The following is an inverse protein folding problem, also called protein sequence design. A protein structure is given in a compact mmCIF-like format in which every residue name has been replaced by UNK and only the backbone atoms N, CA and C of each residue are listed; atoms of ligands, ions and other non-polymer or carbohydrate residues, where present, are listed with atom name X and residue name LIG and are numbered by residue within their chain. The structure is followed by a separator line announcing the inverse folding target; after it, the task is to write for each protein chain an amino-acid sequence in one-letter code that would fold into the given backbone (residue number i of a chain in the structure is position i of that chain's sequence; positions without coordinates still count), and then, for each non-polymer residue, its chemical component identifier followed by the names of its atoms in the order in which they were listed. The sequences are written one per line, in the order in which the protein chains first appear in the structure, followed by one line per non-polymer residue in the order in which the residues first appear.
data_IF_005583443554
#
_entry.id   IF_005583443554
#
_cell.length_a   1.000
_cell.length_b   1.000
_cell.length_c   1.000
_cell.angle_alpha   90.00
_cell.angle_beta   90.00
_cell.angle_gamma   90.00
#
_symmetry.space_group_name_H-M   'P 1'
#
loop_
_entity.id
_entity.type
_entity.pdbx_description
1 polymer ?
#
# COMPACT_ATOMS: atom_id res chain seq x y z
N UNK A 1 5.89 -7.84 -39.67
CA UNK A 1 6.39 -6.99 -38.05
C UNK A 1 6.19 -5.69 -38.87
N UNK A 2 5.43 -4.97 -37.90
CA UNK A 2 5.54 -3.31 -38.20
C UNK A 2 6.62 -3.06 -37.32
N UNK A 3 7.61 -2.29 -37.91
CA UNK A 3 9.07 -1.71 -37.13
C UNK A 3 8.35 -0.45 -36.55
N UNK A 4 8.77 -0.62 -35.38
CA UNK A 4 8.23 0.96 -34.19
C UNK A 4 9.04 2.06 -34.52
N UNK A 5 8.30 2.80 -35.08
CA UNK A 5 8.43 4.38 -35.30
C UNK A 5 9.40 5.16 -34.31
N UNK A 6 9.62 5.87 -34.55
CA UNK A 6 10.27 6.88 -33.44
C UNK A 6 9.02 7.74 -32.37
N UNK A 7 8.16 8.11 -33.07
CA UNK A 7 6.90 8.68 -32.55
C UNK A 7 5.86 7.83 -32.04
N UNK A 8 6.05 6.74 -32.13
CA UNK A 8 4.99 5.33 -31.71
C UNK A 8 4.48 5.31 -30.10
N UNK A 9 5.61 5.53 -29.10
CA UNK A 9 5.26 6.07 -27.74
C UNK A 9 4.71 7.37 -27.48
N UNK A 10 5.25 8.57 -28.25
CA UNK A 10 4.24 9.74 -27.92
C UNK A 10 3.09 9.29 -28.48
N UNK A 11 2.76 8.93 -29.62
CA UNK A 11 1.29 9.20 -29.78
C UNK A 11 0.35 8.35 -29.11
N UNK A 12 1.02 7.07 -28.51
CA UNK A 12 -0.08 6.17 -27.92
C UNK A 12 -0.34 7.05 -26.12
N UNK A 13 0.71 8.12 -26.08
CA UNK A 13 0.94 8.77 -24.79
C UNK A 13 -0.41 9.88 -24.79
N UNK A 14 -0.42 10.52 -25.63
CA UNK A 14 -0.74 11.83 -26.46
C UNK A 14 -2.45 10.90 -26.48
N UNK A 15 -2.80 10.07 -27.10
CA UNK A 15 -4.12 9.07 -26.67
C UNK A 15 -4.57 8.57 -25.23
N UNK A 16 -4.20 8.38 -24.79
CA UNK A 16 -4.14 8.12 -23.29
C UNK A 16 -4.72 9.47 -22.74
N UNK A 17 -3.47 10.37 -23.20
CA UNK A 17 -3.69 11.75 -22.97
C UNK A 17 -5.37 12.56 -23.02
N UNK A 18 -5.82 12.35 -24.66
CA UNK A 18 -7.17 12.78 -25.25
C UNK A 18 -8.11 11.93 -23.79
N UNK A 19 -7.49 10.75 -23.47
CA UNK A 19 -8.53 10.01 -23.09
C UNK A 19 -8.93 10.45 -21.05
N UNK A 20 -8.22 11.21 -20.72
CA UNK A 20 -7.74 11.51 -19.23
C UNK A 20 -7.32 10.52 -18.45
N UNK A 21 -5.97 10.28 -18.63
CA UNK A 21 -5.24 9.36 -17.76
C UNK A 21 -5.35 9.90 -16.37
N UNK A 22 -5.87 9.23 -15.42
CA UNK A 22 -6.31 9.84 -13.97
C UNK A 22 -4.62 9.81 -13.34
N UNK A 23 -3.76 9.03 -13.56
CA UNK A 23 -2.22 8.89 -13.03
C UNK A 23 -1.32 10.27 -13.54
N UNK A 24 -2.12 10.34 -14.79
CA UNK A 24 -0.98 12.08 -14.68
C UNK A 24 -1.85 13.32 -13.44
N UNK A 25 -2.72 13.06 -13.41
CA UNK A 25 -3.12 14.12 -12.34
C UNK A 25 -2.38 14.16 -10.84
N UNK A 26 -2.65 12.29 -11.02
CA UNK A 26 -2.07 12.11 -9.28
C UNK A 26 -0.46 12.49 -9.33
N UNK A 27 0.12 11.65 -10.52
CA UNK A 27 1.48 12.10 -10.43
C UNK A 27 1.64 13.94 -10.46
N UNK A 28 1.26 14.72 -11.21
CA UNK A 28 1.19 16.00 -11.14
C UNK A 28 1.36 16.90 -9.56
N UNK A 29 0.06 16.28 -9.15
CA UNK A 29 -0.37 16.61 -7.85
C UNK A 29 -0.06 16.32 -6.48
N UNK A 30 0.87 15.01 -6.61
CA UNK A 30 1.25 14.45 -5.10
C UNK A 30 3.03 14.66 -5.30
N UNK A 31 3.25 14.97 -3.69
CA UNK A 31 4.91 15.68 -4.06
C UNK A 31 5.64 14.82 -3.52
N UNK A 32 5.74 13.69 -4.63
CA UNK A 32 6.83 12.36 -4.41
C UNK A 32 7.86 12.35 -3.32
N UNK A 33 8.30 13.99 -3.53
CA UNK A 33 9.82 14.28 -3.13
C UNK A 33 10.09 14.56 -2.23
N UNK A 34 8.65 14.95 -1.28
CA UNK A 34 8.49 15.33 0.38
C UNK A 34 8.84 14.19 0.89
N UNK A 35 8.09 12.83 0.36
CA UNK A 35 8.22 11.54 0.99
C UNK A 35 9.67 11.20 0.95
N UNK A 36 10.49 10.99 -0.17
CA UNK A 36 11.95 10.70 -0.04
C UNK A 36 12.83 10.34 1.17
N UNK A 37 12.73 11.35 1.85
CA UNK A 37 14.09 11.13 3.30
C UNK A 37 12.98 10.14 4.76
N UNK A 38 11.79 9.83 4.31
CA UNK A 38 11.12 9.09 5.54
C UNK A 38 11.24 7.23 4.61
N UNK A 39 11.07 7.62 3.39
CA UNK A 39 10.84 5.73 2.35
C UNK A 39 13.16 5.74 2.69
N UNK A 40 13.68 6.51 2.28
CA UNK A 40 15.35 6.48 2.50
C UNK A 40 15.32 5.35 3.79
N UNK A 41 15.05 6.35 4.88
CA UNK A 41 15.35 5.92 6.03
C UNK A 41 14.75 4.26 6.23
N UNK A 42 13.93 4.09 5.70
CA UNK A 42 13.11 2.57 6.13
C UNK A 42 13.78 1.26 5.06
N UNK A 43 14.33 2.07 4.37
CA UNK A 43 14.93 1.25 3.10
C UNK A 43 16.28 0.97 2.91
N UNK A 44 17.02 2.22 3.24
CA UNK A 44 18.67 2.17 2.92
C UNK A 44 19.30 1.48 4.38
N UNK A 45 19.99 0.38 4.11
CA UNK A 45 20.92 -0.62 5.12
C UNK A 45 21.76 0.18 5.51
N UNK A 46 21.99 0.56 6.54
CA UNK A 46 23.65 1.35 7.08
C UNK A 46 24.86 0.76 5.97
N UNK A 47 25.62 1.36 5.66
CA UNK A 47 26.71 0.77 4.73
C UNK A 47 28.02 -0.42 5.60
N UNK A 48 27.27 0.13 7.08
CA UNK A 48 28.40 -1.24 7.77
C UNK A 48 27.44 -2.88 7.61
N UNK A 49 26.10 -2.82 7.37
CA UNK A 49 25.32 -4.07 6.73
C UNK A 49 25.75 -4.21 5.49
N UNK A 50 26.34 -3.79 4.83
CA UNK A 50 26.53 -4.19 3.28
C UNK A 50 27.62 -4.84 3.07
N UNK A 51 27.44 -6.00 2.79
CA UNK A 51 28.39 -7.61 3.00
C UNK A 51 29.35 -7.39 1.94
N UNK A 52 28.80 -6.25 0.83
CA UNK A 52 29.69 -6.47 -0.48
C UNK A 52 29.11 -5.45 -1.65
N UNK A 53 30.31 -4.81 -2.14
CA UNK A 53 29.53 -3.71 -3.11
C UNK A 53 29.10 -4.38 -4.51
N UNK A 54 29.50 -5.33 -4.41
CA UNK A 54 28.84 -6.10 -5.90
C UNK A 54 27.77 -6.18 -6.53
N UNK A 55 27.17 -6.36 -4.99
CA UNK A 55 25.39 -6.16 -5.21
C UNK A 55 24.31 -5.13 -5.99
N UNK A 56 23.58 -5.81 -6.63
CA UNK A 56 22.58 -5.39 -7.67
C UNK A 56 22.19 -3.91 -6.70
N UNK A 57 22.05 -2.54 -7.44
CA UNK A 57 21.73 -1.31 -6.91
C UNK A 57 19.87 -1.86 -6.19
N UNK A 58 19.77 -1.27 -4.89
CA UNK A 58 18.47 -0.89 -4.71
C UNK A 58 17.13 -0.20 -5.98
N UNK A 59 16.42 -0.36 -5.81
CA UNK A 59 15.86 0.06 -6.65
C UNK A 59 15.39 1.56 -5.43
N UNK A 60 14.91 2.67 -6.98
CA UNK A 60 14.88 4.26 -6.68
C UNK A 60 13.44 4.32 -5.39
N UNK A 61 13.71 5.12 -4.21
CA UNK A 61 12.70 4.72 -3.24
C UNK A 61 11.48 5.22 -3.31
N UNK A 62 11.23 6.78 -4.07
CA UNK A 62 9.75 7.07 -4.69
C UNK A 62 9.37 6.42 -5.54
N UNK A 63 10.38 5.57 -6.74
CA UNK A 63 9.67 4.46 -8.14
C UNK A 63 8.74 3.34 -6.80
N UNK A 64 9.60 2.86 -5.93
CA UNK A 64 9.20 2.00 -5.39
C UNK A 64 7.54 2.21 -4.55
N UNK A 65 7.70 3.42 -3.89
CA UNK A 65 6.58 4.31 -3.35
C UNK A 65 5.19 3.99 -3.95
N UNK A 66 5.76 4.87 -5.48
CA UNK A 66 4.71 4.90 -6.54
C UNK A 66 4.05 3.70 -7.01
N UNK A 67 4.40 2.68 -6.73
CA UNK A 67 4.66 1.10 -7.10
C UNK A 67 3.59 0.77 -6.19
N UNK A 68 4.16 1.00 -4.69
CA UNK A 68 3.11 0.47 -3.80
C UNK A 68 1.82 1.15 -4.03
N UNK A 69 1.54 2.22 -4.16
CA UNK A 69 0.43 3.04 -4.47
C UNK A 69 -0.42 2.58 -5.35
N UNK A 70 0.06 2.29 -6.46
CA UNK A 70 -0.69 1.90 -7.66
C UNK A 70 -1.38 0.44 -7.46
N UNK A 71 -0.05 -0.61 -6.57
CA UNK A 71 -0.89 -0.93 -6.04
C UNK A 71 -2.26 -1.10 -4.73
N UNK A 72 -2.12 -0.23 -4.53
CA UNK A 72 -3.53 0.16 -3.42
C UNK A 72 -4.46 0.85 -4.23
N UNK A 73 -4.49 1.77 -5.04
CA UNK A 73 -5.41 1.95 -5.58
C UNK A 73 -6.38 1.23 -6.97
N UNK A 74 -5.05 0.18 -6.87
CA UNK A 74 -5.94 -0.90 -8.32
C UNK A 74 -6.61 -2.26 -7.06
N UNK A 75 -5.92 -2.32 -6.64
CA UNK A 75 -6.47 -3.87 -5.31
C UNK A 75 -5.56 -4.99 -5.91
N UNK A 76 -4.31 -4.15 -6.45
CA UNK A 76 -3.49 -5.51 -7.10
C UNK A 76 -2.32 -6.34 -6.03
N UNK A 77 -1.98 -7.54 -6.52
CA UNK A 77 -1.30 -8.30 -5.30
C UNK A 77 0.28 -7.81 -6.21
N UNK A 78 1.36 -8.60 -5.23
CA UNK A 78 2.18 -8.55 -5.71
C UNK A 78 3.00 -8.77 -6.73
N UNK A 79 2.29 -10.00 -7.55
CA UNK A 79 2.49 -10.25 -8.99
C UNK A 79 1.71 -9.84 -9.68
N UNK A 80 0.04 -9.35 -9.62
CA UNK A 80 -0.52 -8.62 -10.18
C UNK A 80 0.48 -7.12 -10.84
N UNK A 81 0.99 -6.48 -9.78
CA UNK A 81 1.49 -5.44 -10.04
C UNK A 81 2.60 -5.37 -11.01
N UNK A 82 3.62 -6.64 -11.13
CA UNK A 82 4.84 -6.76 -11.55
C UNK A 82 4.04 -7.14 -12.92
N UNK A 83 3.32 -7.94 -13.37
CA UNK A 83 2.48 -8.15 -14.56
C UNK A 83 1.80 -6.39 -14.85
N UNK A 84 1.09 -6.13 -14.18
CA UNK A 84 0.40 -4.69 -14.94
C UNK A 84 1.02 -3.55 -15.24
N UNK A 85 2.62 -3.62 -14.50
CA UNK A 85 3.57 -2.30 -14.85
C UNK A 85 4.03 -2.64 -16.30
N UNK A 86 4.20 -4.20 -16.54
CA UNK A 86 4.78 -4.46 -18.03
C UNK A 86 3.32 -4.21 -18.99
N UNK A 87 2.63 -4.37 -18.75
CA UNK A 87 1.34 -4.42 -19.68
C UNK A 87 0.93 -3.05 -19.95
N UNK A 88 0.87 -2.22 -18.93
CA UNK A 88 0.10 -0.88 -19.35
C UNK A 88 1.33 0.25 -19.24
N UNK A 89 0.71 0.90 -20.81
CA UNK A 89 1.77 2.06 -20.43
C UNK A 89 1.45 3.71 -19.73
N UNK A 90 0.39 3.29 -18.84
CA UNK A 90 -0.07 4.30 -18.27
C UNK A 90 1.16 4.54 -16.55
N UNK A 91 1.07 2.63 -16.34
CA UNK A 91 1.72 2.61 -15.03
C UNK A 91 2.71 2.59 -15.30
N UNK A 92 3.74 2.53 -16.30
CA UNK A 92 5.21 2.54 -17.12
C UNK A 92 5.20 4.29 -16.98
N UNK A 93 4.63 4.83 -17.28
CA UNK A 93 4.44 6.43 -17.82
C UNK A 93 4.56 7.07 -15.99
N UNK A 94 3.78 6.71 -15.24
CA UNK A 94 3.19 6.93 -13.54
C UNK A 94 4.24 6.54 -13.23
N UNK A 95 5.36 5.41 -13.57
CA UNK A 95 6.35 5.29 -12.80
C UNK A 95 7.88 5.72 -13.41
N UNK A 96 8.20 6.39 -14.55
CA UNK A 96 8.77 6.88 -14.94
C UNK A 96 9.70 5.35 -15.90
N UNK A 97 8.86 4.76 -16.22
CA UNK A 97 9.42 3.61 -16.96
C UNK A 97 9.70 3.52 -18.80
N UNK A 98 11.03 3.62 -19.20
CA UNK A 98 10.93 3.55 -20.64
C UNK A 98 10.77 1.67 -20.95
N UNK A 99 10.40 1.49 -22.02
CA UNK A 99 10.18 -0.16 -22.21
C UNK A 99 11.31 -1.53 -22.21
N UNK A 100 12.74 -0.50 -21.85
CA UNK A 100 13.78 -1.34 -21.91
C UNK A 100 14.11 -1.69 -20.20
N UNK A 101 13.55 -0.52 -19.60
CA UNK A 101 13.35 -0.60 -18.21
C UNK A 101 13.30 -1.82 -17.22
N UNK A 102 14.32 -1.91 -16.37
CA UNK A 102 13.83 -3.74 -15.45
C UNK A 102 12.45 -2.89 -14.68
N UNK A 103 11.51 -3.53 -14.61
CA UNK A 103 10.06 -3.84 -13.71
C UNK A 103 10.94 -4.46 -12.92
N UNK A 104 9.97 -4.20 -11.08
CA UNK A 104 10.47 -4.54 -9.57
C UNK A 104 9.72 -5.78 -9.81
N UNK A 105 10.23 -7.31 -9.07
CA UNK A 105 9.47 -8.20 -9.42
C UNK A 105 8.87 -8.17 -8.11
N UNK A 106 7.37 -9.18 -7.85
CA UNK A 106 6.61 -9.35 -7.02
C UNK A 106 7.73 -9.57 -5.28
N UNK A 107 8.72 -10.26 -5.28
CA UNK A 107 9.50 -10.50 -4.05
C UNK A 107 10.10 -8.80 -4.05
N UNK A 108 10.60 -8.22 -4.65
CA UNK A 108 10.74 -6.54 -4.80
C UNK A 108 9.64 -5.93 -4.22
N UNK A 109 8.60 -5.96 -4.39
CA UNK A 109 7.40 -5.00 -4.19
C UNK A 109 7.11 -5.44 -2.77
N UNK A 110 6.89 -6.84 -2.31
CA UNK A 110 6.76 -7.52 -1.29
C UNK A 110 8.16 -6.81 0.03
N UNK A 111 9.13 -6.84 -0.38
CA UNK A 111 10.35 -6.60 0.37
C UNK A 111 10.30 -5.39 0.83
N UNK A 112 10.33 -4.08 -0.34
CA UNK A 112 9.65 -2.78 0.17
C UNK A 112 8.48 -2.57 0.96
N UNK A 113 7.64 -3.02 1.05
CA UNK A 113 5.88 -3.12 1.48
C UNK A 113 6.58 -3.18 3.27
N UNK A 114 6.98 -5.04 3.22
CA UNK A 114 7.74 -5.32 4.33
C UNK A 114 8.16 -4.46 5.47
N UNK A 115 9.47 -3.65 4.71
CA UNK A 115 10.59 -2.31 5.24
C UNK A 115 9.21 -1.75 5.71
N UNK A 116 8.48 -0.97 5.38
CA UNK A 116 7.53 0.40 5.48
C UNK A 116 6.87 -0.42 6.52
N UNK A 117 6.12 -1.17 6.63
CA UNK A 117 5.64 -1.59 7.81
C UNK A 117 6.44 -1.74 8.98
N UNK A 118 7.82 -2.72 9.05
CA UNK A 118 8.49 -2.63 10.09
C UNK A 118 9.23 -1.60 10.69
N UNK A 119 9.46 -0.47 9.64
CA UNK A 119 9.69 0.60 10.30
C UNK A 119 8.37 1.28 10.86
N UNK A 120 7.54 1.35 10.89
CA UNK A 120 6.45 2.05 11.42
C UNK A 120 6.20 3.03 10.77
N UNK A 121 6.36 3.39 9.07
CA UNK A 121 6.20 4.81 8.70
C UNK A 121 5.40 5.04 8.31
N UNK A 122 4.18 4.08 7.92
CA UNK A 122 3.12 4.42 7.49
C UNK A 122 2.19 6.15 7.68
N UNK A 123 1.98 5.89 9.44
CA UNK A 123 1.59 6.85 9.77
C UNK A 123 2.25 8.02 9.76
N UNK A 124 3.78 8.47 9.75
CA UNK A 124 4.68 9.48 9.03
C UNK A 124 4.35 9.89 7.90
N UNK A 125 4.30 8.88 6.76
CA UNK A 125 3.96 9.44 5.44
C UNK A 125 2.40 9.73 5.15
N UNK A 126 1.59 9.85 6.14
CA UNK A 126 0.21 10.11 5.70
C UNK A 126 -0.13 11.17 6.28
N UNK A 127 0.89 11.56 7.45
CA UNK A 127 1.03 13.31 8.12
C UNK A 127 1.41 14.06 7.20
N UNK A 128 2.80 13.65 6.74
CA UNK A 128 3.22 14.09 5.42
C UNK A 128 1.83 15.07 4.25
N UNK A 129 1.25 13.65 3.94
CA UNK A 129 0.52 13.76 2.73
C UNK A 129 -0.60 14.86 3.52
N UNK A 130 -1.08 14.77 4.83
CA UNK A 130 -1.80 15.37 5.33
C UNK A 130 -2.08 16.54 5.08
N UNK A 131 -0.32 17.29 5.76
CA UNK A 131 0.63 18.56 5.88
C UNK A 131 0.66 19.12 3.85
N UNK A 132 0.46 18.14 3.38
CA UNK A 132 0.78 18.67 2.04
C UNK A 132 -0.76 19.52 1.41
N UNK A 133 -1.52 18.30 2.06
CA UNK A 133 -3.20 18.98 1.59
C UNK A 133 -3.63 19.78 2.07
N UNK A 134 -3.10 20.40 3.72
CA UNK A 134 -3.84 21.55 4.56
C UNK A 134 -2.96 22.66 4.00
N UNK A 135 -1.25 22.34 3.03
CA UNK A 135 -0.90 23.62 2.89
C UNK A 135 -1.45 24.11 1.58
N UNK A 136 -2.00 23.13 0.89
CA UNK A 136 -3.02 23.43 -0.29
C UNK A 136 -4.48 23.69 -0.31
N UNK A 137 -4.78 23.77 1.32
CA UNK A 137 -5.81 24.90 1.26
C UNK A 137 -7.08 23.47 1.19
N UNK A 138 -6.81 22.47 1.25
CA UNK A 138 -7.61 20.75 1.63
C UNK A 138 -7.73 20.83 3.25
N UNK A 139 -9.01 21.87 3.80
CA UNK A 139 -8.87 21.46 4.95
C UNK A 139 -10.11 20.95 5.63
N UNK A 140 -10.01 19.87 6.02
CA UNK A 140 -11.89 19.01 6.49
C UNK A 140 -12.39 20.11 7.47
N UNK A 141 -13.18 20.94 7.35
CA UNK A 141 -14.14 22.09 7.68
C UNK A 141 -15.59 21.92 7.78
N UNK A 142 -16.20 20.49 7.17
CA UNK A 142 -17.43 20.90 6.97
C UNK A 142 -18.23 19.20 6.86
N UNK A 143 -18.40 18.66 7.79
CA UNK A 143 -19.48 17.95 8.73
C UNK A 143 -18.53 16.33 8.08
N UNK A 144 -18.33 15.56 9.43
CA UNK A 144 -17.58 14.22 9.29
C UNK A 144 -18.87 13.29 9.29
N UNK A 145 -18.62 12.21 7.71
CA UNK A 145 -18.74 11.36 8.20
C UNK A 145 -18.55 9.94 8.65
N UNK A 146 -18.43 9.65 9.74
CA UNK A 146 -17.98 8.65 10.67
C UNK A 146 -18.47 7.21 9.97
N UNK A 147 -18.06 6.37 8.96
CA UNK A 147 -18.23 5.02 9.10
C UNK A 147 -17.50 3.64 9.59
N UNK A 148 -18.39 2.98 9.98
CA UNK A 148 -17.49 1.51 10.32
C UNK A 148 -17.38 0.26 9.36
N UNK A 149 -16.57 0.12 9.07
CA UNK A 149 -16.14 -0.87 7.89
C UNK A 149 -15.54 -2.06 8.84
N UNK A 150 -15.87 -3.43 8.14
CA UNK A 150 -15.29 -4.56 8.70
C UNK A 150 -14.35 -5.12 8.59
N UNK A 151 -13.59 -5.23 8.70
CA UNK A 151 -11.99 -5.92 7.43
C UNK A 151 -12.15 -7.60 7.97
N UNK A 152 -12.80 -8.36 7.16
CA UNK A 152 -12.41 -9.67 7.36
C UNK A 152 -11.18 -10.40 7.36
N UNK A 153 -11.08 -11.22 8.76
CA UNK A 153 -9.48 -12.16 8.42
C UNK A 153 -9.86 -13.16 7.52
N UNK A 154 -9.25 -13.57 7.11
CA UNK A 154 -9.55 -14.49 5.68
C UNK A 154 -9.33 -15.94 6.22
N UNK A 155 -8.64 -15.78 7.40
CA UNK A 155 -8.42 -17.70 7.81
C UNK A 155 -8.56 -17.95 9.29
N UNK A 156 -9.12 -18.95 9.86
CA UNK A 156 -8.91 -19.89 11.09
C UNK A 156 -9.38 -18.79 12.41
N UNK A 157 -10.41 -18.87 11.80
CA UNK A 157 -11.30 -18.12 13.21
C UNK A 157 -11.17 -18.78 14.28
N UNK A 158 -11.33 -17.61 15.35
CA UNK A 158 -10.76 -18.27 16.72
C UNK A 158 -12.31 -18.79 17.56
N UNK A 159 -12.25 -19.79 18.14
CA UNK A 159 -13.75 -20.53 18.70
C UNK A 159 -14.10 -19.27 19.81
N UNK A 160 -15.16 -19.78 20.19
CA UNK A 160 -15.44 -18.80 21.68
C UNK A 160 -14.92 -18.89 22.39
N UNK A 161 -14.78 -20.14 22.99
CA UNK A 161 -13.17 -20.24 24.33
C UNK A 161 -12.01 -19.24 24.10
N UNK A 162 -11.83 -19.46 22.86
CA UNK A 162 -10.37 -18.95 22.18
C UNK A 162 -10.55 -17.58 22.60
N UNK A 163 -11.43 -16.65 22.28
CA UNK A 163 -11.51 -15.48 22.26
C UNK A 163 -12.09 -14.68 23.75
N UNK A 164 -12.66 -15.76 24.27
CA UNK A 164 -12.81 -15.96 26.20
C UNK A 164 -11.47 -15.67 26.71
N UNK A 165 -10.66 -16.59 26.21
CA UNK A 165 -9.13 -16.83 27.10
C UNK A 165 -8.77 -15.45 26.57
N UNK A 166 -8.48 -15.17 25.46
CA UNK A 166 -7.93 -14.13 24.45
C UNK A 166 -8.16 -12.22 25.11
N UNK A 167 -9.30 -12.38 25.64
CA UNK A 167 -9.83 -11.14 26.40
C UNK A 167 -9.63 -10.84 27.55
N UNK A 168 -9.29 -11.99 28.26
CA UNK A 168 -9.17 -11.86 29.98
C UNK A 168 -7.35 -11.58 29.76
N UNK A 169 -6.77 -11.56 28.62
CA UNK A 169 -4.79 -11.17 28.57
C UNK A 169 -4.33 -12.59 28.04
N UNK A 170 -5.24 -13.43 28.55
CA UNK A 170 -4.33 -14.89 28.15
C UNK A 170 -4.26 -15.47 27.06
N UNK A 171 -3.22 -16.37 26.64
CA UNK A 171 -3.04 -17.00 25.15
C UNK A 171 -3.34 -18.34 25.75
N UNK A 172 -4.27 -19.41 24.73
CA UNK A 172 -4.59 -20.58 25.30
C UNK A 172 -3.52 -21.31 24.89
N UNK A 173 -4.00 -22.17 25.67
CA UNK A 173 -3.17 -23.54 26.23
C UNK A 173 -2.61 -24.61 24.63
N UNK A 174 -3.61 -24.80 24.60
CA UNK A 174 -3.69 -25.43 22.84
C UNK A 174 -2.54 -24.64 21.92
N UNK A 175 -2.22 -23.34 21.95
CA UNK A 175 -1.72 -22.43 21.42
C UNK A 175 -0.14 -22.62 21.53
N UNK A 176 0.25 -22.60 22.69
CA UNK A 176 1.72 -22.65 23.32
C UNK A 176 1.94 -24.44 22.94
N UNK A 177 1.41 -25.53 23.17
CA UNK A 177 1.46 -26.73 22.32
C UNK A 177 1.68 -26.95 20.58
N UNK A 178 0.95 -26.10 19.91
CA UNK A 178 1.05 -26.02 18.40
C UNK A 178 1.43 -24.79 18.05
N UNK A 179 2.75 -24.51 17.83
CA UNK A 179 3.18 -23.43 17.26
C UNK A 179 2.68 -23.24 15.39
N UNK A 180 2.06 -23.97 15.13
CA UNK A 180 1.96 -23.67 13.20
C UNK A 180 0.30 -23.28 13.70
N UNK A 181 -0.38 -23.71 14.86
CA UNK A 181 -2.01 -23.50 15.00
C UNK A 181 -1.87 -21.75 15.75
N UNK A 182 -0.81 -22.06 16.27
CA UNK A 182 -0.89 -20.18 17.06
C UNK A 182 -0.68 -18.93 15.94
N UNK A 183 0.53 -19.85 14.83
CA UNK A 183 1.00 -18.61 13.57
C UNK A 183 0.25 -18.25 12.48
N UNK A 184 -1.07 -19.13 13.00
CA UNK A 184 -2.67 -19.13 11.33
C UNK A 184 -3.79 -18.16 12.57
N UNK A 185 -3.47 -18.29 14.05
CA UNK A 185 -4.42 -17.42 14.42
C UNK A 185 -4.13 -15.98 14.70
N UNK A 186 -5.25 -15.03 14.82
CA UNK A 186 -4.90 -13.45 14.97
C UNK A 186 -5.98 -13.47 16.51
N UNK A 187 -4.91 -13.07 17.59
CA UNK A 187 -5.13 -12.36 18.75
C UNK A 187 -5.91 -11.28 18.87
N UNK A 188 -6.13 -10.58 17.60
CA UNK A 188 -6.62 -8.98 17.65
C UNK A 188 -8.11 -9.23 16.87
N UNK A 189 -7.83 -10.36 16.07
CA UNK A 189 -9.35 -9.94 15.29
C UNK A 189 -10.68 -10.61 16.71
N UNK A 190 -12.00 -9.83 16.54
CA UNK A 190 -12.86 -10.07 16.88
C UNK A 190 -14.28 -10.34 16.42
N UNK A 191 -15.05 -10.88 16.86
CA UNK A 191 -16.67 -11.25 16.17
C UNK A 191 -17.04 -9.96 16.52
N UNK A 192 -18.23 -9.59 15.05
CA UNK A 192 -18.25 -8.25 15.61
C UNK A 192 -19.71 -8.61 14.33
N UNK A 193 -21.25 -8.19 14.79
CA UNK A 193 -22.40 -8.19 14.61
C UNK A 193 -22.74 -7.15 13.59
N UNK A 194 -22.57 -7.23 12.72
CA UNK A 194 -23.67 -5.78 11.43
C UNK A 194 -24.67 -6.78 10.44
N UNK A 195 -25.80 -5.68 10.57
CA UNK A 195 -26.93 -6.59 9.45
C UNK A 195 -27.37 -8.05 9.98
N UNK A 196 -27.22 -8.29 11.09
CA UNK A 196 -27.93 -9.42 11.99
C UNK A 196 -26.87 -10.54 10.98
N UNK A 197 -25.73 -10.20 10.36
CA UNK A 197 -24.64 -11.18 10.09
C UNK A 197 -23.20 -11.22 11.03
N UNK A 198 -22.99 -11.81 11.20
CA UNK A 198 -21.40 -12.32 12.40
C UNK A 198 -20.66 -12.64 11.28
N UNK A 199 -19.40 -11.34 11.52
CA UNK A 199 -18.05 -11.22 10.94
C UNK A 199 -16.75 -11.21 12.00
N UNK A 200 -16.04 -11.61 11.45
CA UNK A 200 -14.64 -12.25 12.54
C UNK A 200 -13.80 -11.33 11.48
N UNK A 201 -12.94 -10.20 12.42
CA UNK A 201 -11.96 -9.39 11.44
C UNK A 201 -11.79 -8.30 12.51
N UNK A 202 -11.57 -7.20 11.84
CA UNK A 202 -11.45 -5.66 12.66
C UNK A 202 -12.17 -4.99 12.38
N UNK A 203 -12.66 -4.09 13.65
CA UNK A 203 -13.40 -3.22 12.82
C UNK A 203 -12.31 -1.45 12.78
N UNK A 204 -12.50 -1.24 11.41
CA UNK A 204 -12.47 -0.19 10.51
C UNK A 204 -13.47 0.91 10.35
N UNK A 205 -12.79 2.06 11.48
CA UNK A 205 -13.39 3.22 11.81
C UNK A 205 -12.35 4.48 11.02
N UNK A 206 -13.54 5.03 9.88
CA UNK A 206 -12.92 6.46 9.11
C UNK A 206 -13.71 7.26 9.42
N UNK A 207 -12.99 8.33 9.40
CA UNK A 207 -14.10 9.95 9.35
C UNK A 207 -13.52 10.25 8.20
N UNK A 208 -14.03 10.63 7.34
CA UNK A 208 -13.97 11.24 6.10
C UNK A 208 -14.97 12.79 6.67
N UNK A 209 -14.18 13.78 5.89
CA UNK A 209 -15.24 15.08 5.43
C UNK A 209 -15.93 14.69 4.28
N UNK A 210 -17.14 15.88 4.82
CA UNK A 210 -18.28 15.69 3.74
C UNK A 210 -18.12 16.15 2.45
N UNK A 211 -17.07 17.42 2.51
CA UNK A 211 -16.80 18.32 1.22
C UNK A 211 -15.98 17.91 0.34
N UNK A 212 -14.95 17.93 0.98
CA UNK A 212 -13.43 17.02 0.20
C UNK A 212 -13.30 15.19 0.18
N UNK A 213 -14.01 14.53 1.00
CA UNK A 213 -13.80 13.23 1.06
C UNK A 213 -12.55 12.94 1.60
N UNK A 214 -11.96 13.84 2.48
CA UNK A 214 -10.29 13.68 2.94
C UNK A 214 -10.72 12.98 4.24
N UNK A 215 -9.73 11.71 4.54
CA UNK A 215 -9.47 11.22 5.49
C UNK A 215 -8.96 11.70 6.67
N UNK A 216 -9.49 11.99 7.95
CA UNK A 216 -8.90 12.42 9.11
C UNK A 216 -8.48 11.74 10.15
#
# INVERSE_FOLDING_TARGET
MAQMGFFDLSDRYASLDAKRDPLVEIDAVVPWEEFRPALERAWRRPDEARKSQARRKPMEAVLMFKTLVLSALYNLSDDQIEYQVRDRLSFMRFLGFGLEDRVPDAKTVWFYREGLAQAGLVEELFRLFDGYLSRQGYIARGGQILDASIVPVPRNHNTRDENKTIKNGEVPEDWGTKPAKRSQKDVDARWAKKHGKSHYGYKNHVNVDRKHKLVD
#
